data_IF_851603942627
#
_entry.id   IF_851603942627
#
_cell.length_a   1.000
_cell.length_b   1.000
_cell.length_c   1.000
_cell.angle_alpha   90.00
_cell.angle_beta   90.00
_cell.angle_gamma   90.00
#
_symmetry.space_group_name_H-M   'P 1'
#
loop_
_entity.id
_entity.type
_entity.pdbx_description
1 polymer ?
#
# COMPACT_ATOMS: atom_id res chain seq x y z
N UNK A 1 -39.68 -25.91 15.82
CA UNK A 1 -39.56 -24.94 16.77
C UNK A 1 -37.96 -24.96 17.74
N UNK A 2 -37.50 -23.74 16.82
CA UNK A 2 -35.50 -23.78 17.02
C UNK A 2 -36.30 -23.55 18.59
N UNK A 3 -35.02 -24.47 19.43
CA UNK A 3 -34.77 -23.46 20.83
C UNK A 3 -34.34 -22.19 20.61
N UNK A 4 -34.85 -21.56 21.73
CA UNK A 4 -33.49 -20.24 21.72
C UNK A 4 -32.40 -20.14 22.66
N UNK A 5 -32.09 -21.53 23.05
CA UNK A 5 -30.49 -21.39 23.58
C UNK A 5 -29.53 -22.12 22.60
N UNK A 6 -30.27 -22.80 21.80
CA UNK A 6 -29.60 -22.79 20.43
C UNK A 6 -29.29 -21.95 19.36
N UNK A 7 -30.28 -21.01 19.51
CA UNK A 7 -30.17 -19.79 18.23
C UNK A 7 -28.86 -19.15 19.32
N UNK A 8 -28.61 -19.38 20.80
CA UNK A 8 -28.05 -18.33 21.38
C UNK A 8 -26.22 -19.05 21.02
N UNK A 9 -26.34 -19.89 21.42
CA UNK A 9 -24.85 -20.96 21.18
C UNK A 9 -24.30 -20.67 19.99
N UNK A 10 -25.25 -20.84 18.89
CA UNK A 10 -25.10 -20.60 17.48
C UNK A 10 -24.49 -19.36 16.95
N UNK A 11 -24.90 -17.89 17.74
CA UNK A 11 -24.53 -16.85 17.20
C UNK A 11 -23.00 -16.62 18.24
N UNK A 12 -23.10 -16.55 19.40
CA UNK A 12 -21.87 -17.23 20.36
C UNK A 12 -20.72 -17.81 19.36
N UNK A 13 -21.27 -18.76 18.90
CA UNK A 13 -20.04 -19.58 18.09
C UNK A 13 -19.68 -18.92 16.29
N UNK A 14 -20.56 -17.96 16.13
CA UNK A 14 -20.14 -17.10 14.88
C UNK A 14 -19.35 -16.36 15.25
N UNK A 15 -19.97 -15.08 16.61
CA UNK A 15 -18.73 -14.62 17.06
C UNK A 15 -17.44 -14.26 16.78
N UNK A 16 -17.40 -15.76 17.78
CA UNK A 16 -15.69 -16.28 18.27
C UNK A 16 -15.38 -16.72 16.60
N UNK A 17 -16.04 -17.12 15.51
CA UNK A 17 -15.49 -17.45 14.20
C UNK A 17 -15.00 -15.92 13.75
N UNK A 18 -16.04 -15.03 13.74
CA UNK A 18 -15.69 -13.79 13.32
C UNK A 18 -14.27 -13.05 13.39
N UNK A 19 -14.03 -12.97 14.97
CA UNK A 19 -13.21 -12.79 15.89
C UNK A 19 -11.89 -13.05 15.07
N UNK A 20 -11.63 -14.33 15.27
CA UNK A 20 -10.68 -15.41 14.69
C UNK A 20 -9.94 -14.90 13.47
N UNK A 21 -11.17 -15.16 12.80
CA UNK A 21 -10.90 -14.43 10.93
C UNK A 21 -10.35 -13.13 10.91
N UNK A 22 -10.69 -12.14 11.67
CA UNK A 22 -9.97 -10.86 11.88
C UNK A 22 -8.83 -10.79 12.09
N UNK A 23 -8.33 -11.59 13.26
CA UNK A 23 -7.22 -11.82 14.44
C UNK A 23 -6.10 -12.69 12.99
N UNK A 24 -6.85 -13.35 12.06
CA UNK A 24 -5.75 -13.82 11.23
C UNK A 24 -5.46 -13.07 9.95
N UNK A 25 -6.80 -12.26 9.63
CA UNK A 25 -6.29 -11.14 8.54
C UNK A 25 -5.73 -9.81 9.15
N UNK A 26 -6.00 -9.09 10.14
CA UNK A 26 -4.54 -8.13 11.20
C UNK A 26 -3.53 -8.62 10.98
N UNK A 27 -3.16 -10.37 11.76
CA UNK A 27 -1.62 -10.76 10.84
C UNK A 27 -1.15 -11.32 9.51
N UNK A 28 -2.13 -11.16 8.82
CA UNK A 28 -1.54 -11.03 7.14
C UNK A 28 -1.28 -9.92 6.64
N UNK A 29 -2.34 -8.64 6.99
CA UNK A 29 -2.37 -7.65 6.47
C UNK A 29 -1.56 -6.42 6.94
N UNK A 30 -1.91 -6.35 8.25
CA UNK A 30 -0.99 -5.51 9.09
C UNK A 30 -0.15 -5.47 10.25
N UNK A 31 0.23 -6.48 10.09
CA UNK A 31 1.48 -7.34 11.08
C UNK A 31 0.93 -7.61 12.22
N UNK A 32 -0.20 -7.78 12.90
CA UNK A 32 -0.89 -8.08 14.00
C UNK A 32 -0.19 -9.89 14.91
N UNK A 33 -0.31 -9.96 15.57
CA UNK A 33 0.11 -11.53 16.04
C UNK A 33 -0.24 -12.87 15.55
N UNK A 34 0.27 -13.62 15.26
CA UNK A 34 -0.30 -14.73 14.48
C UNK A 34 -1.16 -15.73 15.67
N UNK A 35 -2.26 -16.03 15.42
CA UNK A 35 -3.43 -16.39 16.06
C UNK A 35 -3.27 -17.52 16.10
N UNK A 36 -3.30 -18.40 17.85
CA UNK A 36 -3.53 -19.70 18.25
C UNK A 36 -3.54 -20.91 17.47
N UNK A 37 -2.75 -21.86 16.96
CA UNK A 37 -3.10 -22.36 15.82
C UNK A 37 -3.01 -22.51 14.97
N UNK A 38 -2.53 -21.17 14.16
CA UNK A 38 -1.64 -21.43 12.82
C UNK A 38 0.03 -21.24 13.25
N UNK A 39 0.25 -21.98 12.13
CA UNK A 39 2.38 -22.04 11.89
C UNK A 39 2.35 -20.56 11.40
N UNK A 40 2.84 -19.83 12.52
CA UNK A 40 3.89 -18.52 12.13
C UNK A 40 4.83 -18.12 10.82
N UNK A 41 5.17 -19.87 10.40
CA UNK A 41 6.38 -19.36 9.37
C UNK A 41 4.80 -19.33 7.74
N UNK A 42 3.99 -20.01 7.97
CA UNK A 42 3.24 -20.27 6.59
C UNK A 42 2.50 -19.02 6.89
N UNK A 43 2.37 -18.35 8.05
CA UNK A 43 1.57 -16.71 8.02
C UNK A 43 2.78 -15.53 7.59
N UNK A 44 3.74 -15.85 7.99
CA UNK A 44 4.96 -14.75 7.22
C UNK A 44 4.72 -15.38 6.10
N UNK A 45 4.73 -16.31 5.65
CA UNK A 45 5.34 -16.79 3.97
C UNK A 45 3.91 -16.13 3.09
N UNK A 46 2.87 -16.03 3.59
CA UNK A 46 1.42 -15.61 3.06
C UNK A 46 1.16 -14.23 3.27
N UNK A 47 1.87 -13.64 4.18
CA UNK A 47 2.07 -11.94 4.28
C UNK A 47 3.01 -11.09 3.25
N UNK A 48 3.89 -11.82 3.34
CA UNK A 48 5.49 -11.71 2.14
C UNK A 48 4.62 -11.69 0.73
N UNK A 49 3.95 -12.44 0.64
CA UNK A 49 3.20 -12.91 -0.81
C UNK A 49 2.15 -11.67 -0.90
N UNK A 50 1.40 -11.85 0.02
CA UNK A 50 0.42 -10.17 -0.12
C UNK A 50 1.34 -8.75 -0.40
N UNK A 51 2.31 -8.54 0.76
CA UNK A 51 3.13 -7.57 0.24
C UNK A 51 3.12 -7.44 -0.88
N UNK A 52 3.91 -8.62 -1.18
CA UNK A 52 4.48 -8.28 -3.05
C UNK A 52 3.40 -8.40 -4.22
N UNK A 53 2.01 -9.06 -4.12
CA UNK A 53 1.04 -8.45 -4.90
C UNK A 53 0.91 -7.02 -5.06
N UNK A 54 0.91 -6.69 -3.71
CA UNK A 54 0.64 -5.63 -3.30
C UNK A 54 1.43 -4.71 -4.18
N UNK A 55 2.75 -4.64 -4.02
CA UNK A 55 4.43 -3.79 -4.92
C UNK A 55 3.84 -3.72 -6.48
N UNK A 56 3.39 -5.43 -6.82
CA UNK A 56 3.48 -5.22 -8.03
C UNK A 56 2.01 -4.79 -8.87
N UNK A 57 0.92 -4.34 -7.93
CA UNK A 57 -0.19 -4.16 -8.56
C UNK A 57 0.27 -2.26 -8.43
N UNK A 58 0.74 -1.70 -7.20
CA UNK A 58 1.45 -0.09 -6.99
C UNK A 58 2.07 -0.05 -7.69
N UNK A 59 2.83 -0.74 -8.46
CA UNK A 59 4.00 -0.48 -9.80
C UNK A 59 2.98 -0.40 -11.03
N UNK A 60 2.08 -0.88 -11.11
CA UNK A 60 0.88 -0.90 -12.55
C UNK A 60 0.64 0.47 -12.46
N UNK A 61 -0.28 1.18 -10.92
CA UNK A 61 -0.57 2.18 -11.13
C UNK A 61 0.20 3.40 -10.55
N UNK A 62 1.93 3.74 -10.78
CA UNK A 62 2.47 4.50 -10.70
C UNK A 62 3.71 3.87 -10.81
N UNK A 63 4.11 3.73 -12.40
CA UNK A 63 5.28 2.82 -12.86
C UNK A 63 6.43 3.66 -12.79
N UNK A 64 6.67 4.83 -12.35
CA UNK A 64 7.23 6.40 -11.85
C UNK A 64 8.16 5.83 -10.80
N UNK A 65 7.66 4.90 -9.83
CA UNK A 65 8.18 4.45 -8.59
C UNK A 65 9.44 3.46 -9.17
N UNK A 66 8.73 2.35 -9.25
CA UNK A 66 10.45 1.54 -9.49
C UNK A 66 11.30 1.75 -10.34
N UNK A 67 10.86 2.84 -11.75
CA UNK A 67 11.64 3.86 -12.54
C UNK A 67 13.02 4.46 -11.52
N UNK A 68 12.44 5.42 -10.73
CA UNK A 68 12.89 6.30 -9.98
C UNK A 68 13.96 5.83 -8.77
N UNK A 69 13.25 4.47 -8.18
CA UNK A 69 14.67 3.66 -7.21
C UNK A 69 15.00 2.39 -7.62
N UNK A 70 14.84 1.88 -8.81
CA UNK A 70 15.20 0.86 -9.32
C UNK A 70 15.51 -0.15 -8.61
N UNK A 71 16.48 -1.10 -8.45
CA UNK A 71 16.75 -2.16 -7.30
C UNK A 71 15.91 -1.77 -5.81
N UNK A 72 15.80 -0.55 -5.55
CA UNK A 72 15.54 -0.01 -3.88
C UNK A 72 14.40 -0.32 -3.95
N UNK A 73 13.27 -0.23 -4.99
CA UNK A 73 11.94 0.05 -5.28
C UNK A 73 11.29 -1.53 -4.45
N UNK A 74 11.76 -3.02 -4.78
CA UNK A 74 11.20 -3.90 -4.42
C UNK A 74 11.61 -3.97 -2.72
N UNK A 75 13.06 -4.13 -1.91
CA UNK A 75 13.21 -4.22 -0.79
C UNK A 75 12.23 -2.64 -0.04
N UNK A 76 12.09 -1.99 -0.33
CA UNK A 76 11.80 -0.44 0.29
C UNK A 76 10.06 -0.81 0.65
N UNK A 77 9.35 -1.00 -0.39
CA UNK A 77 8.28 -0.99 -0.67
C UNK A 77 7.53 -2.33 0.43
N UNK A 78 8.31 -3.33 0.32
CA UNK A 78 8.12 -4.62 1.73
C UNK A 78 8.44 -4.22 2.83
N UNK A 79 9.18 -3.11 3.07
CA UNK A 79 9.11 -2.89 4.51
C UNK A 79 8.33 -2.01 4.53
N UNK A 80 7.79 -0.92 3.70
CA UNK A 80 6.49 0.10 4.25
C UNK A 80 5.38 -0.82 4.41
N UNK A 81 5.20 -1.74 3.72
CA UNK A 81 4.04 -2.58 3.39
C UNK A 81 4.16 -3.78 5.05
N UNK A 82 5.34 -3.92 5.37
CA UNK A 82 5.08 -4.56 6.65
C UNK A 82 3.93 -3.78 7.86
N UNK A 83 4.40 -2.84 8.09
CA UNK A 83 3.73 -1.49 9.38
C UNK A 83 2.70 -0.73 8.71
N UNK A 84 2.42 -0.86 7.22
CA UNK A 84 1.25 0.25 6.75
C UNK A 84 0.30 -1.00 6.23
N UNK A 85 -1.00 -0.90 7.06
CA UNK A 85 -1.56 -1.82 6.23
C UNK A 85 -2.49 -1.00 4.86
N UNK A 86 -2.88 -1.60 4.09
CA UNK A 86 -3.97 -1.21 3.05
C UNK A 86 -5.01 0.01 3.70
N UNK A 87 -5.09 0.91 3.20
CA UNK A 87 -6.72 1.59 4.22
C UNK A 87 -7.13 2.68 3.00
N UNK A 88 -6.82 2.61 1.81
CA UNK A 88 -7.25 3.53 0.41
C UNK A 88 -6.64 2.75 -1.04
N UNK A 89 -7.20 3.03 -2.08
CA UNK A 89 -6.70 2.66 -3.32
C UNK A 89 -5.05 2.68 -3.51
N UNK A 90 -4.57 1.99 -4.96
CA UNK A 90 -2.89 2.14 -5.04
C UNK A 90 -2.83 2.80 -5.52
N UNK A 91 -3.68 4.08 -5.91
CA UNK A 91 -3.19 5.32 -5.98
C UNK A 91 -2.45 6.08 -4.65
N UNK A 92 -3.31 6.23 -3.95
CA UNK A 92 -2.86 6.39 -2.20
C UNK A 92 -1.90 5.83 -2.09
N UNK A 93 -2.18 4.65 -1.83
CA UNK A 93 -1.09 3.68 -1.51
C UNK A 93 0.35 3.94 -2.15
N UNK A 94 0.48 4.16 -3.50
CA UNK A 94 1.63 4.89 -3.81
C UNK A 94 1.93 5.97 -3.25
N UNK A 95 1.24 7.13 -2.88
CA UNK A 95 1.77 8.17 -2.75
C UNK A 95 2.34 7.76 -0.14
N UNK A 96 1.60 7.21 -0.21
CA UNK A 96 1.91 7.00 1.56
C UNK A 96 3.40 6.24 1.37
N UNK A 97 3.64 5.37 -0.03
CA UNK A 97 4.80 4.56 0.11
C UNK A 97 5.83 5.87 -0.26
N UNK A 98 6.03 6.49 -0.86
CA UNK A 98 6.48 7.85 -1.20
C UNK A 98 6.93 8.69 -0.11
N UNK A 99 5.97 9.14 0.63
CA UNK A 99 6.03 9.72 1.82
C UNK A 99 6.98 8.80 2.68
N UNK A 100 6.72 7.88 3.11
CA UNK A 100 7.22 6.80 3.67
C UNK A 100 8.68 6.54 4.11
N UNK A 101 8.68 6.74 2.75
CA UNK A 101 10.50 6.44 2.05
C UNK A 101 10.76 7.79 2.05
N UNK A 102 10.89 9.04 2.49
CA UNK A 102 11.35 9.99 2.00
C UNK A 102 11.55 10.17 4.51
N UNK A 103 11.14 9.37 4.93
CA UNK A 103 11.01 9.36 5.86
C UNK A 103 11.59 8.42 6.67
N UNK A 104 10.98 7.44 6.57
CA UNK A 104 11.11 5.89 7.42
C UNK A 104 11.88 5.07 6.87
N UNK A 105 11.84 5.04 5.45
CA UNK A 105 12.24 4.19 4.39
C UNK A 105 14.25 3.52 4.73
N UNK A 106 14.80 3.74 5.96
CA UNK A 106 16.05 4.48 5.79
C UNK A 106 16.93 5.09 4.88
N UNK A 107 18.35 5.81 4.65
CA UNK A 107 18.24 6.51 3.84
C UNK A 107 18.57 6.09 2.09
N UNK A 108 17.60 6.47 1.44
CA UNK A 108 18.18 6.50 0.22
C UNK A 108 18.81 7.21 -0.29
N UNK A 109 19.53 6.94 -1.90
CA UNK A 109 20.53 7.56 -2.37
C UNK A 109 20.45 9.00 -2.15
N UNK A 110 20.98 10.27 -2.43
CA UNK A 110 20.26 11.78 -2.31
C UNK A 110 19.79 11.95 -3.79
N UNK A 111 19.69 11.07 -4.53
CA UNK A 111 19.02 11.36 -5.79
C UNK A 111 17.81 10.79 -6.41
N UNK A 112 17.62 9.49 -4.97
CA UNK A 112 16.28 9.04 -5.14
C UNK A 112 15.60 9.83 -4.06
N UNK A 113 15.80 10.12 -2.72
CA UNK A 113 15.03 11.36 -2.40
C UNK A 113 14.73 12.70 -2.80
N UNK A 114 15.45 13.06 -3.78
CA UNK A 114 15.06 14.45 -4.42
C UNK A 114 13.81 14.08 -6.03
N UNK A 115 14.26 12.62 -6.29
CA UNK A 115 13.12 11.99 -6.94
C UNK A 115 11.58 11.89 -6.59
N UNK A 116 11.70 11.16 -5.69
CA UNK A 116 10.18 10.64 -4.66
C UNK A 116 10.01 12.32 -4.39
N UNK A 117 10.75 12.98 -3.96
CA UNK A 117 9.52 14.72 -3.17
C UNK A 117 9.42 15.29 -4.58
N UNK A 118 10.26 15.47 -5.72
CA UNK A 118 9.48 15.63 -6.76
C UNK A 118 8.54 14.98 -7.55
N UNK A 119 8.10 13.46 -7.02
CA UNK A 119 6.99 13.25 -7.29
C UNK A 119 6.01 13.41 -6.92
N UNK A 120 5.92 13.37 -5.78
CA UNK A 120 5.20 13.64 -4.53
C UNK A 120 4.46 15.14 -4.88
N UNK A 121 5.39 15.90 -5.00
CA UNK A 121 5.11 17.55 -5.08
C UNK A 121 5.38 18.14 -6.07
N UNK A 122 4.89 17.32 -7.51
CA UNK A 122 5.18 17.88 -8.43
C UNK A 122 4.54 19.71 -8.82
N UNK A 123 5.88 20.16 -9.53
CA UNK A 123 5.77 22.01 -9.64
C UNK A 123 3.96 21.88 -10.27
N UNK A 124 3.93 23.07 -10.14
CA UNK A 124 2.35 23.24 -10.98
C UNK A 124 2.86 23.83 -12.06
N UNK A 125 2.34 23.01 -13.10
CA UNK A 125 2.40 23.23 -14.63
C UNK A 125 1.53 24.65 -15.31
N UNK A 126 2.65 25.64 -15.51
CA UNK A 126 2.59 26.71 -15.66
C UNK A 126 1.93 26.52 -16.80
N UNK A 127 0.45 27.44 -16.90
CA UNK A 127 -0.36 27.45 -17.92
C UNK A 127 0.55 28.32 -19.15
N UNK A 128 0.26 28.01 -20.41
CA UNK A 128 1.41 28.09 -21.73
C UNK A 128 0.20 29.96 -22.04
N UNK A 129 1.53 31.03 -21.73
CA UNK A 129 0.92 32.13 -21.38
C UNK A 129 -0.10 32.61 -22.77
N UNK A 130 -0.57 33.82 -22.62
CA UNK A 130 -1.58 34.45 -23.68
C UNK A 130 -0.89 34.50 -24.74
N UNK A 131 0.38 34.74 -25.08
CA UNK A 131 1.17 35.03 -26.56
C UNK A 131 1.27 33.48 -27.28
N UNK A 132 1.21 32.71 -25.98
CA UNK A 132 1.52 31.29 -27.02
C UNK A 132 0.10 30.68 -27.42
N UNK A 133 -0.86 30.92 -27.14
CA UNK A 133 -2.49 30.98 -27.70
C UNK A 133 -2.14 31.51 -29.37
N UNK A 134 -1.88 33.01 -28.92
CA UNK A 134 -1.79 33.69 -30.46
C UNK A 134 -0.96 32.87 -31.54
N UNK A 135 0.01 32.41 -31.13
CA UNK A 135 1.18 31.99 -31.97
C UNK A 135 0.83 30.24 -32.74
N UNK A 136 -0.26 29.84 -32.00
CA UNK A 136 -1.09 28.87 -32.35
C UNK A 136 -2.32 29.18 -33.18
N UNK A 137 -3.03 30.33 -33.25
CA UNK A 137 -3.90 30.59 -34.08
C UNK A 137 -3.44 31.37 -35.58
N UNK A 138 -2.38 31.42 -35.50
CA UNK A 138 -1.25 32.21 -36.91
C UNK A 138 -0.73 31.14 -37.52
N UNK A 139 -1.01 29.84 -37.61
CA UNK A 139 -0.42 28.86 -37.72
C UNK A 139 -1.94 28.13 -38.22
N UNK A 140 -3.11 27.92 -38.14
CA UNK A 140 -3.93 27.80 -39.21
C UNK A 140 -4.50 28.22 -40.29
#
# INVERSE_FOLDING_TARGET
>A
MTDPESTSATEAARARLARRQEELLAALVAGGPVPPGFDPARVRAQSTGLAAKRRDTTAKVAPDLPRLLGAQYGPLFLDYARTHPQTGGYRADARSFAAWALTDGGPPAADHRRALDQWLHPAPVRPPGPLARLRRALRG
#
